data_IF_513876234823
#
_entry.id   IF_513876234823
#
_cell.length_a   1.000
_cell.length_b   1.000
_cell.length_c   1.000
_cell.angle_alpha   90.00
_cell.angle_beta   90.00
_cell.angle_gamma   90.00
#
_symmetry.space_group_name_H-M   'P 1'
#
loop_
_entity.id
_entity.type
_entity.pdbx_description
1 polymer ?
#
# COMPACT_ATOMS: atom_id res chain seq x y z
N UNK A 1 -20.02 -37.05 45.70
CA UNK A 1 -20.63 -37.06 43.69
C UNK A 1 -21.00 -35.97 43.05
N UNK A 2 -22.37 -35.46 43.20
CA UNK A 2 -22.95 -34.54 42.69
C UNK A 2 -22.09 -32.83 42.34
N UNK A 3 -21.12 -32.43 43.01
CA UNK A 3 -20.73 -30.88 43.27
C UNK A 3 -19.07 -31.64 41.51
N UNK A 4 -19.04 -32.57 41.93
CA UNK A 4 -17.76 -32.66 40.64
C UNK A 4 -18.74 -32.61 39.56
N UNK A 5 -19.85 -33.32 39.62
CA UNK A 5 -20.27 -33.21 38.13
C UNK A 5 -20.65 -31.92 37.75
N UNK A 6 -21.53 -31.25 38.64
CA UNK A 6 -21.67 -29.50 38.60
C UNK A 6 -20.31 -28.80 37.92
N UNK A 7 -19.39 -29.39 38.62
CA UNK A 7 -18.02 -28.42 38.30
C UNK A 7 -17.76 -28.96 36.73
N UNK A 8 -17.76 -30.24 36.40
CA UNK A 8 -17.33 -30.42 35.06
C UNK A 8 -18.23 -29.84 34.18
N UNK A 9 -19.85 -29.30 34.01
CA UNK A 9 -20.41 -28.90 33.20
C UNK A 9 -20.23 -27.37 33.40
N UNK A 10 -19.94 -26.89 34.30
CA UNK A 10 -19.70 -25.49 34.23
C UNK A 10 -18.59 -25.29 33.57
N UNK A 11 -17.41 -26.45 33.87
CA UNK A 11 -15.97 -25.87 32.35
C UNK A 11 -16.05 -26.31 31.59
N UNK A 12 -17.02 -27.31 30.73
CA UNK A 12 -17.39 -27.39 29.28
C UNK A 12 -18.02 -26.10 28.86
N UNK A 13 -19.12 -25.30 29.16
CA UNK A 13 -19.94 -24.23 29.15
C UNK A 13 -19.09 -23.43 28.87
N UNK A 14 -17.96 -22.89 29.76
CA UNK A 14 -16.88 -21.84 29.87
C UNK A 14 -15.99 -21.84 28.17
N UNK A 15 -15.40 -23.02 28.36
CA UNK A 15 -14.97 -23.38 26.97
C UNK A 15 -15.74 -23.68 25.96
N UNK A 16 -16.66 -23.68 26.13
CA UNK A 16 -17.37 -23.65 24.23
C UNK A 16 -17.93 -22.44 24.26
N UNK A 17 -18.32 -21.08 25.20
CA UNK A 17 -18.26 -19.76 24.99
C UNK A 17 -17.08 -18.80 25.04
N UNK A 18 -15.94 -19.57 25.22
CA UNK A 18 -14.87 -19.01 24.70
C UNK A 18 -14.37 -19.35 23.34
N UNK A 19 -14.56 -20.84 23.04
CA UNK A 19 -14.29 -20.67 21.67
C UNK A 19 -15.19 -20.28 20.22
N UNK A 20 -16.98 -20.01 20.73
CA UNK A 20 -17.70 -19.41 20.05
C UNK A 20 -17.09 -17.87 19.96
N UNK A 21 -16.70 -17.39 21.19
CA UNK A 21 -16.04 -16.00 20.90
C UNK A 21 -14.62 -15.43 20.26
N UNK A 22 -13.92 -16.93 20.20
CA UNK A 22 -12.51 -16.62 19.44
C UNK A 22 -12.63 -16.60 17.73
N UNK A 23 -13.84 -17.91 17.39
CA UNK A 23 -14.16 -17.71 16.05
C UNK A 23 -15.26 -16.58 15.65
N UNK A 24 -16.06 -16.18 16.75
CA UNK A 24 -16.66 -14.48 16.13
C UNK A 24 -15.57 -13.63 16.06
N UNK A 25 -14.48 -13.68 17.19
CA UNK A 25 -12.98 -13.12 16.97
C UNK A 25 -12.62 -12.77 15.23
N UNK A 26 -12.18 -14.38 14.90
CA UNK A 26 -11.60 -14.69 14.01
C UNK A 26 -12.84 -14.24 12.64
N UNK A 27 -13.59 -14.40 12.52
CA UNK A 27 -14.23 -13.86 11.47
C UNK A 27 -14.53 -12.58 11.12
N UNK A 28 -14.85 -11.73 12.39
CA UNK A 28 -14.50 -10.43 12.04
C UNK A 28 -13.35 -9.67 11.93
N UNK A 29 -12.09 -10.28 12.40
CA UNK A 29 -10.53 -9.86 11.84
C UNK A 29 -10.51 -10.93 10.25
N UNK A 30 -11.56 -11.69 9.83
CA UNK A 30 -11.41 -11.82 8.25
C UNK A 30 -12.40 -10.96 8.06
N UNK A 31 -13.13 -10.18 7.87
CA UNK A 31 -13.59 -9.23 7.36
C UNK A 31 -12.75 -8.13 7.14
N UNK A 32 -11.98 -7.37 8.22
CA UNK A 32 -11.31 -6.77 8.48
C UNK A 32 -10.19 -6.41 7.23
N UNK A 33 -9.81 -7.77 7.12
CA UNK A 33 -8.85 -8.40 6.32
C UNK A 33 -9.32 -7.75 4.94
N UNK A 34 -10.41 -8.14 4.56
CA UNK A 34 -10.64 -7.91 3.17
C UNK A 34 -11.16 -6.52 2.80
N UNK A 35 -11.37 -5.61 3.76
CA UNK A 35 -11.40 -4.25 3.81
C UNK A 35 -10.56 -3.54 3.56
N UNK A 36 -9.25 -4.04 4.28
CA UNK A 36 -7.97 -3.31 4.18
C UNK A 36 -7.47 -3.74 2.63
N UNK A 37 -7.37 -4.95 2.30
CA UNK A 37 -6.97 -5.41 1.09
C UNK A 37 -7.78 -4.52 0.06
N UNK A 38 -9.27 -4.54 0.06
CA UNK A 38 -9.92 -3.71 -1.27
C UNK A 38 -9.46 -2.15 -1.25
N UNK A 39 -9.10 -1.62 0.48
CA UNK A 39 -8.40 -0.45 0.35
C UNK A 39 -6.91 -0.01 -0.10
N UNK A 40 -6.68 -0.99 -0.19
CA UNK A 40 -5.16 -1.02 -0.93
C UNK A 40 -5.13 -1.39 -1.92
N UNK A 41 -6.11 -1.77 -2.66
CA UNK A 41 -5.74 -1.90 -4.52
C UNK A 41 -7.31 -0.58 -5.19
N UNK A 42 -7.93 -0.08 -4.37
CA UNK A 42 -8.05 1.29 -4.57
C UNK A 42 -7.44 2.29 -4.24
N UNK A 43 -6.27 2.22 -3.20
CA UNK A 43 -4.90 3.14 -3.10
C UNK A 43 -4.29 3.13 -4.45
N UNK A 44 -3.50 1.50 -4.71
CA UNK A 44 -3.33 1.67 -6.34
C UNK A 44 -3.51 1.97 -7.48
N UNK A 45 -5.00 1.53 -7.60
CA UNK A 45 -5.87 2.34 -8.68
C UNK A 45 -5.22 3.86 -8.80
N UNK A 46 -6.13 4.41 -7.98
CA UNK A 46 -5.59 6.09 -7.50
C UNK A 46 -3.96 6.50 -8.24
N UNK A 47 -3.00 6.13 -7.49
CA UNK A 47 -1.69 5.83 -7.74
C UNK A 47 -1.25 5.89 -9.23
N UNK A 48 -1.86 4.63 -9.97
CA UNK A 48 -1.53 4.64 -10.94
C UNK A 48 -2.33 5.64 -12.26
N UNK A 49 -3.51 5.71 -12.03
CA UNK A 49 -4.03 6.83 -12.47
C UNK A 49 -3.45 7.90 -12.78
N UNK A 50 -2.83 8.27 -10.94
CA UNK A 50 -2.08 9.79 -11.57
C UNK A 50 -0.91 9.62 -11.79
N UNK A 51 0.20 8.88 -12.07
CA UNK A 51 0.66 8.65 -12.65
C UNK A 51 0.92 8.52 -14.18
N UNK A 52 -0.05 8.04 -14.81
CA UNK A 52 -0.34 7.89 -16.44
C UNK A 52 -0.52 9.34 -16.62
N UNK A 53 -1.89 10.36 -15.80
CA UNK A 53 -1.96 11.71 -15.99
C UNK A 53 -0.50 11.82 -15.75
N UNK A 54 0.27 12.16 -15.06
CA UNK A 54 1.71 12.90 -15.08
C UNK A 54 2.28 12.07 -16.24
N UNK A 55 2.84 10.77 -16.54
CA UNK A 55 3.46 10.77 -17.81
C UNK A 55 2.88 11.28 -18.81
N UNK A 56 1.54 11.27 -19.40
CA UNK A 56 1.12 12.11 -20.30
C UNK A 56 1.68 13.61 -20.35
N UNK A 57 1.26 14.33 -19.23
CA UNK A 57 2.15 15.72 -19.32
C UNK A 57 3.13 16.02 -19.18
N UNK A 58 4.42 14.85 -18.64
CA UNK A 58 5.42 15.06 -18.59
C UNK A 58 5.73 14.75 -20.15
N UNK A 59 5.18 13.68 -21.19
CA UNK A 59 5.28 13.34 -22.28
C UNK A 59 5.63 14.45 -23.17
N UNK A 60 3.99 15.18 -23.30
CA UNK A 60 3.63 16.39 -23.96
C UNK A 60 4.83 17.40 -23.54
N UNK A 61 5.45 17.52 -22.51
CA UNK A 61 6.52 18.71 -22.09
C UNK A 61 7.93 18.24 -22.60
N UNK A 62 8.45 17.27 -22.42
CA UNK A 62 9.37 16.67 -23.24
C UNK A 62 9.36 16.94 -24.90
N UNK A 63 8.10 16.88 -25.50
CA UNK A 63 7.95 16.67 -26.78
C UNK A 63 8.23 18.06 -27.61
N UNK A 64 7.90 19.28 -26.85
CA UNK A 64 7.62 20.49 -26.80
C UNK A 64 8.90 20.83 -27.01
N UNK A 65 9.71 20.28 -25.44
CA UNK A 65 11.62 20.83 -25.89
C UNK A 65 12.41 20.00 -26.83
N UNK A 66 11.74 18.26 -27.35
CA UNK A 66 12.63 18.19 -28.23
C UNK A 66 12.12 18.25 -29.57
N UNK A 67 11.12 19.47 -29.73
CA UNK A 67 10.89 19.76 -31.13
C UNK A 67 11.81 21.16 -31.86
N UNK A 68 12.02 21.52 -30.22
CA UNK A 68 13.07 22.66 -30.52
C UNK A 68 11.76 23.96 -30.53
N UNK A 69 10.51 24.12 -30.43
CA UNK A 69 9.80 25.04 -30.36
C UNK A 69 10.25 25.95 -29.40
N UNK A 70 10.25 25.60 -28.32
CA UNK A 70 10.44 26.07 -26.56
C UNK A 70 11.66 25.21 -25.90
N UNK A 71 12.18 26.60 -25.42
CA UNK A 71 14.00 26.24 -24.47
C UNK A 71 13.76 26.81 -23.10
N UNK A 72 13.89 26.66 -21.69
CA UNK A 72 13.66 26.54 -20.73
C UNK A 72 14.89 27.80 -20.30
N UNK A 73 15.60 27.80 -20.62
CA UNK A 73 17.16 28.76 -20.66
C UNK A 73 16.62 30.23 -21.66
N UNK A 74 15.73 30.17 -21.80
CA UNK A 74 15.87 31.61 -22.86
C UNK A 74 15.05 32.18 -22.00
N UNK A 75 13.82 31.85 -20.65
CA UNK A 75 12.98 32.27 -19.81
C UNK A 75 13.57 33.32 -18.95
N UNK A 76 12.81 34.36 -18.53
CA UNK A 76 13.64 35.40 -17.09
C UNK A 76 14.19 34.41 -16.23
N UNK A 77 15.19 35.17 -15.68
CA UNK A 77 15.85 34.76 -14.43
C UNK A 77 14.89 33.75 -13.51
N UNK A 78 14.02 35.13 -12.90
CA UNK A 78 12.80 34.38 -12.15
C UNK A 78 11.81 33.56 -12.58
N UNK A 79 11.57 33.32 -13.48
CA UNK A 79 10.42 32.62 -14.69
C UNK A 79 10.93 30.48 -15.18
N UNK A 80 12.61 31.04 -15.08
CA UNK A 80 13.64 29.23 -15.17
C UNK A 80 13.17 29.04 -13.73
N UNK A 81 13.63 30.01 -12.99
CA UNK A 81 13.64 29.05 -11.20
C UNK A 81 12.37 28.48 -11.06
N UNK A 82 11.24 29.37 -11.14
CA UNK A 82 9.99 28.83 -11.28
C UNK A 82 9.83 27.84 -11.66
N UNK A 83 10.53 27.34 -13.58
CA UNK A 83 9.96 26.32 -13.94
C UNK A 83 10.81 24.79 -13.52
N UNK A 84 11.84 25.24 -13.23
CA UNK A 84 12.81 24.03 -12.29
C UNK A 84 12.07 23.67 -11.28
N UNK A 85 11.43 24.71 -10.19
CA UNK A 85 10.89 24.13 -8.97
C UNK A 85 9.76 23.34 -9.38
N UNK A 86 9.12 24.07 -10.81
CA UNK A 86 7.85 22.86 -11.33
C UNK A 86 8.59 21.67 -11.77
N UNK A 87 9.47 21.24 -12.18
CA UNK A 87 10.24 20.04 -12.76
C UNK A 87 10.79 19.29 -11.48
N UNK A 88 11.10 19.38 -10.84
CA UNK A 88 11.60 18.81 -9.05
C UNK A 88 10.44 19.02 -8.33
N UNK A 89 9.25 19.43 -8.11
CA UNK A 89 7.68 18.85 -7.83
C UNK A 89 7.62 17.84 -8.50
N UNK A 90 7.53 17.65 -10.01
CA UNK A 90 7.10 16.90 -10.42
C UNK A 90 7.93 15.26 -10.75
N UNK A 91 9.24 15.64 -10.21
CA UNK A 91 9.94 14.35 -9.99
C UNK A 91 9.74 13.49 -8.64
N UNK A 92 9.37 14.70 -7.33
CA UNK A 92 9.43 14.18 -6.70
C UNK A 92 7.94 13.73 -6.45
N UNK A 93 6.67 14.62 -7.17
CA UNK A 93 5.64 13.42 -7.30
C UNK A 93 5.63 12.52 -8.13
N UNK A 94 6.53 11.63 -8.94
CA UNK A 94 6.70 10.69 -9.47
C UNK A 94 7.37 9.56 -8.43
N UNK A 95 8.55 10.14 -8.38
CA UNK A 95 9.02 9.16 -7.02
C UNK A 95 7.97 8.85 -5.69
N UNK A 96 7.47 9.51 -5.42
CA UNK A 96 5.96 9.30 -4.84
C UNK A 96 5.28 8.50 -4.71
N UNK A 97 4.70 8.68 -6.36
CA UNK A 97 3.70 7.81 -6.67
C UNK A 97 4.14 6.32 -6.93
N UNK A 98 5.59 6.12 -7.65
CA UNK A 98 6.07 4.98 -8.12
C UNK A 98 6.48 4.41 -6.55
N UNK A 99 6.80 5.14 -5.67
CA UNK A 99 7.02 4.08 -4.69
C UNK A 99 5.70 3.83 -4.00
N UNK A 100 4.22 4.17 -3.90
CA UNK A 100 2.96 3.45 -3.38
C UNK A 100 2.62 2.52 -4.26
N UNK A 101 3.25 2.50 -5.50
CA UNK A 101 3.08 1.27 -6.78
C UNK A 101 4.06 -0.11 -6.44
N UNK A 102 5.24 0.55 -5.91
CA UNK A 102 6.05 -0.38 -5.51
C UNK A 102 6.10 -2.02 -4.98
N UNK A 103 6.40 -2.70 -5.50
CA UNK A 103 5.91 -3.96 -5.08
C UNK A 103 6.85 -4.09 -3.49
N UNK A 104 6.61 -4.05 -2.31
CA UNK A 104 7.29 -4.39 -1.00
C UNK A 104 7.27 -5.61 -0.68
N UNK A 105 7.48 -6.87 -1.17
CA UNK A 105 7.29 -7.70 -0.31
C UNK A 105 8.57 -8.57 0.52
N UNK A 106 9.54 -7.62 0.98
CA UNK A 106 10.45 -7.81 1.62
C UNK A 106 10.40 -7.91 3.46
N UNK A 107 9.06 -7.63 4.16
CA UNK A 107 8.88 -6.47 4.93
C UNK A 107 9.00 -7.80 6.13
N UNK A 108 8.53 -9.21 5.59
CA UNK A 108 8.54 -10.57 6.63
C UNK A 108 9.92 -11.06 6.81
N UNK A 109 11.03 -10.59 7.31
CA UNK A 109 12.32 -11.44 7.94
C UNK A 109 12.22 -12.10 9.29
N UNK A 110 11.32 -11.92 9.56
CA UNK A 110 10.95 -12.19 11.16
C UNK A 110 10.30 -13.24 11.50
N UNK A 111 9.14 -13.69 11.05
CA UNK A 111 8.70 -14.79 11.52
C UNK A 111 9.00 -16.20 10.62
N UNK A 112 9.46 -17.03 11.70
CA UNK A 112 9.58 -18.65 11.61
C UNK A 112 8.53 -18.94 9.94
N UNK A 113 9.18 -19.95 9.51
CA UNK A 113 8.12 -20.26 8.43
C UNK A 113 7.21 -21.50 9.10
N UNK A 114 6.57 -21.51 10.10
CA UNK A 114 5.85 -22.71 10.14
C UNK A 114 4.50 -22.81 9.87
N UNK A 115 4.23 -21.31 9.16
CA UNK A 115 2.40 -21.85 8.77
C UNK A 115 2.50 -21.50 7.18
N UNK A 116 2.06 -21.71 6.36
CA UNK A 116 1.83 -20.77 4.91
C UNK A 116 0.61 -19.85 4.83
N UNK A 117 0.81 -19.02 5.34
CA UNK A 117 -0.17 -17.59 5.77
C UNK A 117 -0.02 -16.32 4.47
N UNK A 118 1.03 -16.42 3.61
CA UNK A 118 0.78 -16.02 2.58
C UNK A 118 1.58 -16.47 1.44
N UNK A 119 1.06 -16.38 0.04
CA UNK A 119 1.34 -16.21 -1.14
C UNK A 119 3.21 -16.23 -0.89
N UNK A 120 3.96 -15.31 -0.80
CA UNK A 120 5.17 -15.40 -0.69
C UNK A 120 5.73 -16.68 0.60
N UNK A 121 5.04 -16.97 1.31
CA UNK A 121 5.52 -18.05 2.32
C UNK A 121 5.42 -19.33 1.27
N UNK A 122 4.27 -19.70 0.70
CA UNK A 122 4.00 -20.86 -0.59
C UNK A 122 4.95 -20.76 -1.31
N UNK A 123 5.22 -19.99 -2.40
CA UNK A 123 6.56 -20.04 -3.23
C UNK A 123 7.95 -20.35 -3.32
N UNK A 124 8.05 -20.75 -1.01
CA UNK A 124 9.46 -20.87 -0.05
C UNK A 124 9.03 -21.85 -0.09
N UNK A 125 8.41 -23.19 -0.20
CA UNK A 125 8.59 -24.50 -0.14
C UNK A 125 9.04 -25.20 -1.17
N UNK A 126 9.92 -25.30 -1.16
CA UNK A 126 11.07 -26.69 -1.52
C UNK A 126 9.75 -27.73 -2.33
N UNK A 127 8.78 -27.92 -1.57
CA UNK A 127 8.28 -29.14 -2.29
C UNK A 127 6.47 -28.71 -1.78
N UNK A 128 5.78 -29.57 -2.70
CA UNK A 128 4.46 -29.99 -2.41
C UNK A 128 3.67 -30.33 -1.26
N UNK A 129 4.85 -31.72 -1.00
CA UNK A 129 4.46 -32.36 0.43
C UNK A 129 4.81 -31.60 1.78
N UNK A 130 5.75 -30.78 1.76
CA UNK A 130 6.17 -29.92 2.91
C UNK A 130 5.06 -28.84 3.06
N UNK A 131 4.56 -27.80 1.89
CA UNK A 131 3.11 -27.58 1.74
C UNK A 131 1.71 -27.85 2.20
N UNK A 132 1.22 -29.07 2.09
CA UNK A 132 0.47 -29.92 2.70
C UNK A 132 0.62 -29.91 3.93
N UNK A 133 1.97 -30.94 4.76
CA UNK A 133 2.16 -30.80 5.96
C UNK A 133 1.70 -29.39 6.77
N UNK A 134 2.28 -28.08 6.30
CA UNK A 134 2.36 -27.31 6.86
C UNK A 134 0.94 -26.46 7.25
N UNK A 135 -0.03 -27.00 6.12
CA UNK A 135 -1.31 -26.27 5.54
C UNK A 135 -2.70 -27.38 7.07
N UNK A 136 -2.08 -28.59 6.89
CA UNK A 136 -2.34 -29.30 8.02
C UNK A 136 -2.16 -28.97 9.25
N UNK A 137 -0.80 -28.76 9.50
CA UNK A 137 -0.79 -28.18 10.68
C UNK A 137 -0.90 -26.71 11.48
N UNK A 138 -1.04 -26.11 10.84
CA UNK A 138 -1.58 -24.74 10.82
C UNK A 138 -3.31 -24.79 10.34
N UNK A 139 -4.20 -25.86 10.85
CA UNK A 139 -5.49 -25.67 10.30
C UNK A 139 -5.98 -24.83 11.07
N UNK A 140 -6.12 -24.06 11.94
CA UNK A 140 -6.28 -23.55 13.38
C UNK A 140 -5.51 -22.04 13.56
N UNK A 141 -6.50 -21.16 12.88
CA UNK A 141 -5.91 -19.93 12.57
C UNK A 141 -6.43 -18.82 14.57
N UNK A 142 -4.67 -18.82 14.72
CA UNK A 142 -4.43 -17.95 15.98
C UNK A 142 -4.92 -16.78 16.16
N UNK A 143 -5.76 -16.46 16.82
CA UNK A 143 -5.98 -14.80 16.84
C UNK A 143 -4.75 -13.70 17.19
N UNK A 144 -3.52 -13.88 17.44
CA UNK A 144 -2.52 -13.71 17.49
C UNK A 144 -1.86 -13.30 16.14
N UNK A 145 -1.81 -14.09 15.12
CA UNK A 145 -1.71 -14.46 14.45
C UNK A 145 -2.19 -13.16 12.93
N UNK A 146 -3.66 -13.56 13.15
CA UNK A 146 -4.81 -12.69 12.36
C UNK A 146 -4.35 -11.30 12.68
N UNK A 147 -3.91 -11.38 13.96
CA UNK A 147 -3.57 -9.44 14.44
C UNK A 147 -2.60 -9.08 13.80
N UNK A 148 -1.63 -9.46 13.97
CA UNK A 148 -0.05 -9.50 13.39
C UNK A 148 -0.42 -8.98 12.05
N UNK A 149 -0.83 -10.05 10.93
CA UNK A 149 -1.71 -10.09 9.65
C UNK A 149 -2.17 -8.29 9.31
N UNK A 150 -3.59 -8.40 9.85
CA UNK A 150 -4.29 -7.65 10.01
C UNK A 150 -2.96 -5.93 10.28
N UNK A 151 -2.56 -5.88 11.36
CA UNK A 151 -1.85 -4.97 11.66
C UNK A 151 -0.14 -4.50 10.70
N UNK A 152 0.14 -5.60 9.78
CA UNK A 152 0.67 -5.43 8.43
C UNK A 152 0.22 -5.05 7.69
N UNK A 153 -0.78 -5.62 7.27
CA UNK A 153 -2.10 -4.88 6.22
C UNK A 153 -2.12 -3.34 6.01
N UNK A 154 -2.62 -3.05 7.13
CA UNK A 154 -2.73 -1.54 7.77
C UNK A 154 -1.77 -0.97 7.86
N UNK A 155 -0.82 -0.92 8.15
CA UNK A 155 0.61 -0.40 7.67
C UNK A 155 0.67 -0.22 6.63
N UNK A 156 0.50 -1.30 5.54
CA UNK A 156 1.12 -1.26 4.33
C UNK A 156 0.15 -0.23 3.62
N UNK A 157 -1.31 -0.36 3.91
CA UNK A 157 -2.22 0.68 3.59
C UNK A 157 -2.01 2.16 3.71
N UNK A 158 -2.04 2.57 5.07
CA UNK A 158 -1.35 3.79 5.76
C UNK A 158 -0.01 4.10 4.91
N UNK A 159 0.91 3.88 4.58
CA UNK A 159 1.92 4.30 4.00
C UNK A 159 2.00 4.61 2.62
N UNK A 160 1.05 3.82 1.80
CA UNK A 160 0.75 3.76 0.12
C UNK A 160 0.01 5.41 0.34
N UNK A 161 -1.01 5.27 1.61
CA UNK A 161 -2.12 6.42 1.77
C UNK A 161 -1.54 7.91 1.75
N UNK A 162 0.19 7.35 2.66
CA UNK A 162 1.13 9.18 3.02
C UNK A 162 1.65 9.40 1.24
N UNK A 163 2.52 8.38 0.72
CA UNK A 163 3.01 8.63 -0.71
C UNK A 163 2.05 9.11 -1.54
N UNK A 164 0.68 9.16 -1.65
CA UNK A 164 -0.45 8.88 -2.76
C UNK A 164 -0.51 10.79 -2.61
N UNK A 165 -0.52 10.73 -1.22
CA UNK A 165 -1.59 11.99 -0.76
C UNK A 165 0.14 13.41 -1.05
N UNK A 166 1.06 12.58 -0.42
CA UNK A 166 2.29 13.87 -0.91
C UNK A 166 2.98 13.78 -2.19
N UNK A 167 2.82 12.66 -3.23
CA UNK A 167 2.51 12.72 -4.40
C UNK A 167 1.50 13.77 -5.34
N UNK A 168 0.64 13.52 -5.09
CA UNK A 168 -0.51 14.80 -5.01
C UNK A 168 -0.10 15.61 -5.06
N UNK A 169 0.26 16.25 -3.93
CA UNK A 169 0.23 18.05 -3.54
C UNK A 169 1.38 18.13 -4.36
N UNK A 170 2.29 17.44 -4.97
CA UNK A 170 3.92 17.73 -5.34
C UNK A 170 3.36 18.10 -6.48
N UNK A 171 2.00 16.81 -7.53
CA UNK A 171 2.06 16.98 -8.55
C UNK A 171 1.53 18.24 -8.90
N UNK A 172 0.45 18.98 -8.38
CA UNK A 172 -0.29 19.63 -8.26
C UNK A 172 0.69 21.49 -7.46
N UNK A 173 1.64 21.38 -7.26
CA UNK A 173 2.18 22.47 -6.99
C UNK A 173 3.53 22.18 -8.48
N UNK A 174 3.45 21.31 -8.90
CA UNK A 174 4.59 21.23 -10.31
C UNK A 174 3.39 22.07 -11.65
N UNK A 175 2.35 21.70 -11.51
CA UNK A 175 1.48 21.86 -12.75
C UNK A 175 1.17 23.41 -12.62
N UNK A 176 1.21 23.52 -11.13
CA UNK A 176 1.01 25.34 -10.82
C UNK A 176 1.80 25.89 -11.25
N UNK A 177 3.23 25.62 -10.98
CA UNK A 177 4.61 26.08 -11.34
C UNK A 177 4.83 26.03 -12.87
N UNK A 178 4.18 25.07 -13.42
CA UNK A 178 4.48 25.30 -14.95
C UNK A 178 3.62 25.87 -15.84
N UNK A 179 2.44 26.40 -15.23
CA UNK A 179 1.01 27.39 -15.73
C UNK A 179 1.62 28.08 -15.14
N UNK A 180 1.98 28.62 -14.44
CA UNK A 180 1.93 30.47 -14.26
C UNK A 180 3.79 30.75 -14.91
N UNK A 181 4.74 29.62 -14.71
CA UNK A 181 5.95 30.21 -16.03
C UNK A 181 5.05 30.62 -17.19
N UNK A 182 4.52 29.56 -17.78
CA UNK A 182 4.31 29.68 -19.28
C UNK A 182 3.44 31.33 -19.38
N UNK A 183 2.57 31.49 -18.18
CA UNK A 183 1.67 32.51 -18.35
C UNK A 183 2.51 33.90 -18.29
N UNK A 184 3.49 33.93 -16.82
CA UNK A 184 4.42 34.86 -16.48
C UNK A 184 5.34 35.54 -18.10
N UNK A 185 5.79 34.31 -18.51
CA UNK A 185 6.52 34.55 -19.66
C UNK A 185 5.51 35.02 -20.97
N UNK A 186 4.63 35.01 -21.23
CA UNK A 186 3.69 35.80 -22.14
C UNK A 186 3.27 37.14 -22.10
N UNK A 187 4.14 37.89 -20.62
CA UNK A 187 3.73 38.95 -20.02
C UNK A 187 5.08 40.37 -19.64
N UNK A 188 6.24 39.55 -20.15
CA UNK A 188 7.36 39.99 -20.10
C UNK A 188 7.89 40.00 -21.42
#
# INVERSE_FOLDING_TARGET
MLRRLRNAGAGREAAAARGEAESAALAHAGRLMAEVRDEINRADAKAQVLLGVAGVGLGAVAGGLFAGDWSPYDLSNAVEWLWWTGVAAALGALACLSGAVYPRTGARRAAKPSIAAYYGDIARFESVRSLAAALLGGARPDLRQVSDQLRTLSRIAHRKYVFIRWGFWLLGAAVGCTVIAIVADQFL
#
